data_IF_044066466975
#
_entry.id   IF_044066466975
#
_cell.length_a   1.000
_cell.length_b   1.000
_cell.length_c   1.000
_cell.angle_alpha   90.00
_cell.angle_beta   90.00
_cell.angle_gamma   90.00
#
_symmetry.space_group_name_H-M   'P 1'
#
loop_
_entity.id
_entity.type
_entity.pdbx_description
1 polymer ?
#
# COMPACT_ATOMS: atom_id res chain seq x y z
N UNK A 1 0.76 9.82 3.80
CA UNK A 1 -0.06 9.48 2.58
C UNK A 1 0.58 7.85 3.25
N UNK A 2 -0.78 7.15 3.53
CA UNK A 2 -0.42 6.00 3.94
C UNK A 2 0.20 4.58 3.08
N UNK A 3 -0.72 4.80 2.05
CA UNK A 3 0.27 3.76 1.11
C UNK A 3 1.49 3.67 0.54
N UNK A 4 2.04 5.23 0.83
CA UNK A 4 3.87 5.82 0.75
C UNK A 4 4.54 5.46 1.80
N UNK A 5 4.09 5.44 2.86
CA UNK A 5 4.63 4.74 3.94
C UNK A 5 4.72 3.29 3.98
N UNK A 6 3.41 3.08 3.57
CA UNK A 6 3.43 1.40 3.62
C UNK A 6 4.33 0.56 2.33
N UNK A 7 4.54 1.47 1.16
CA UNK A 7 5.62 0.98 0.33
C UNK A 7 7.29 1.28 1.07
N UNK A 8 6.95 1.99 1.99
CA UNK A 8 8.83 2.30 2.79
C UNK A 8 8.82 1.15 3.53
N UNK A 9 8.14 0.64 4.44
CA UNK A 9 8.24 -0.25 5.02
C UNK A 9 7.58 -1.84 4.41
N UNK A 10 7.63 -2.17 3.18
CA UNK A 10 7.86 -3.36 2.48
C UNK A 10 9.26 -3.30 2.17
N UNK A 11 9.55 -2.24 1.55
CA UNK A 11 11.17 -2.17 1.19
C UNK A 11 11.52 -2.13 -0.21
N UNK A 12 10.33 -2.41 -1.07
CA UNK A 12 10.53 -2.73 -2.68
C UNK A 12 9.69 -1.77 -3.29
N UNK A 13 9.68 -1.73 -4.83
CA UNK A 13 9.28 -1.09 -5.51
C UNK A 13 7.57 -1.05 -5.58
N UNK A 14 6.67 -0.20 -5.98
CA UNK A 14 5.31 -0.13 -6.74
C UNK A 14 4.88 -1.65 -7.16
N UNK A 15 6.24 -2.09 -8.26
CA UNK A 15 5.80 -2.82 -9.20
C UNK A 15 5.39 -4.50 -8.09
N UNK A 16 6.61 -4.21 -7.32
CA UNK A 16 6.92 -5.56 -6.33
C UNK A 16 5.86 -5.42 -5.55
N UNK A 17 4.88 -4.35 -4.98
CA UNK A 17 4.29 -4.19 -4.10
C UNK A 17 3.06 -4.69 -4.61
N UNK A 18 2.94 -4.02 -5.80
CA UNK A 18 1.55 -4.46 -6.41
C UNK A 18 1.35 -5.54 -6.82
N UNK A 19 2.21 -6.57 -7.48
CA UNK A 19 2.46 -8.05 -7.36
C UNK A 19 1.87 -9.01 -6.41
N UNK A 20 2.19 -8.64 -5.13
CA UNK A 20 1.93 -9.19 -3.93
C UNK A 20 0.58 -8.92 -3.42
N UNK A 21 0.40 -7.70 -3.60
CA UNK A 21 -0.96 -7.29 -3.55
C UNK A 21 -1.87 -7.61 -4.36
N UNK A 22 -1.77 -7.99 -5.51
CA UNK A 22 -2.76 -8.88 -6.43
C UNK A 22 -3.37 -7.21 -7.56
N UNK A 23 -2.77 -6.64 -7.20
CA UNK A 23 -3.08 -4.83 -8.07
C UNK A 23 -2.38 -4.81 -9.32
N UNK A 24 -2.59 -3.54 -9.97
CA UNK A 24 -1.51 -3.33 -10.69
C UNK A 24 -0.80 -1.86 -10.20
N UNK A 25 0.31 -1.92 -10.69
CA UNK A 25 1.23 -0.35 -9.95
C UNK A 25 0.61 0.59 -10.24
N UNK A 26 0.04 1.30 -11.52
CA UNK A 26 -0.77 2.41 -11.81
C UNK A 26 -1.67 2.42 -10.49
N UNK A 27 -2.66 1.50 -9.87
CA UNK A 27 -3.11 1.79 -9.12
C UNK A 27 -2.67 1.92 -7.62
N UNK A 28 -1.88 1.67 -7.29
CA UNK A 28 -0.69 2.00 -6.20
C UNK A 28 -0.43 3.89 -6.39
N UNK A 29 0.11 3.57 -7.51
CA UNK A 29 0.47 5.37 -7.97
C UNK A 29 -0.59 6.47 -7.58
N UNK A 30 -1.86 6.01 -7.98
CA UNK A 30 -3.12 6.46 -7.69
C UNK A 30 -3.28 7.10 -6.66
N UNK A 31 -2.76 6.02 -5.22
CA UNK A 31 -2.90 6.47 -3.79
C UNK A 31 -2.07 6.98 -3.58
N UNK A 32 -0.76 6.48 -3.87
CA UNK A 32 0.42 7.73 -3.53
C UNK A 32 0.25 9.08 -4.08
N UNK A 33 -0.51 9.17 -5.25
CA UNK A 33 -0.46 10.75 -6.00
C UNK A 33 -1.48 11.35 -5.09
N UNK A 34 -2.84 10.74 -4.37
CA UNK A 34 -3.81 11.30 -4.14
C UNK A 34 -4.77 11.60 -5.20
N UNK A 35 -4.07 11.21 -6.41
CA UNK A 35 -6.47 10.92 -7.29
C UNK A 35 -7.18 10.13 -6.74
N UNK A 36 -6.63 8.89 -6.07
CA UNK A 36 -7.72 8.12 -5.31
C UNK A 36 -7.29 8.01 -3.58
N UNK A 37 -7.97 8.49 -2.84
CA UNK A 37 -8.70 7.76 -1.21
C UNK A 37 -8.62 6.07 -1.25
N UNK A 38 -7.85 5.98 -0.54
CA UNK A 38 -7.22 4.30 0.11
C UNK A 38 -8.44 3.89 1.09
N UNK A 39 -9.41 3.31 1.47
CA UNK A 39 -10.11 2.90 2.85
C UNK A 39 -9.71 2.36 3.83
N UNK A 40 -9.66 2.60 5.14
CA UNK A 40 -8.80 1.52 5.93
C UNK A 40 -9.09 0.40 5.70
N UNK A 41 -10.35 0.00 5.88
CA UNK A 41 -10.33 -1.42 5.38
C UNK A 41 -9.63 -2.26 4.44
N UNK A 42 -9.60 -1.18 3.52
CA UNK A 42 -8.46 -1.81 2.24
C UNK A 42 -7.00 -1.93 2.91
N UNK A 43 -6.80 -0.73 3.76
CA UNK A 43 -5.43 -1.11 3.79
C UNK A 43 -5.18 -1.28 5.07
N UNK A 44 -5.97 -1.80 5.28
CA UNK A 44 -5.54 -3.16 6.63
C UNK A 44 -5.06 -4.12 5.86
N UNK A 45 -6.20 -4.91 4.62
CA UNK A 45 -6.09 -5.86 4.23
C UNK A 45 -4.46 -5.60 3.81
N UNK A 46 -4.22 -5.44 2.87
CA UNK A 46 -3.18 -4.87 2.53
C UNK A 46 -1.75 -4.81 3.57
N UNK A 47 -2.06 -4.42 4.56
CA UNK A 47 -0.81 -4.43 5.92
C UNK A 47 -0.90 -6.32 6.33
N UNK A 48 -2.11 -7.03 6.08
CA UNK A 48 -2.45 -8.50 6.77
C UNK A 48 -1.39 -9.36 5.70
N UNK A 49 -1.84 -8.76 4.78
CA UNK A 49 -0.81 -9.73 2.90
C UNK A 49 0.42 -9.16 3.33
N UNK A 50 1.06 -8.31 3.69
CA UNK A 50 2.55 -7.93 3.98
C UNK A 50 3.07 -8.23 4.72
N UNK A 51 1.92 -8.82 6.29
CA UNK A 51 2.82 -8.77 7.57
C UNK A 51 3.38 -7.79 8.07
N UNK A 52 3.10 -6.41 7.79
CA UNK A 52 3.52 -4.95 8.72
C UNK A 52 1.98 -4.41 9.30
N UNK A 53 2.22 -4.03 10.72
CA UNK A 53 1.31 -4.00 11.68
C UNK A 53 0.80 -2.39 10.75
N UNK A 54 -0.54 -2.12 11.06
CA UNK A 54 -1.08 -0.77 10.66
C UNK A 54 -0.87 -0.03 11.22
N UNK A 55 -0.31 0.05 12.67
CA UNK A 55 -0.05 0.69 13.38
C UNK A 55 1.26 1.96 13.26
N UNK A 56 2.21 1.20 12.39
CA UNK A 56 3.22 1.95 11.79
C UNK A 56 2.85 2.47 10.27
N UNK A 57 1.69 2.68 10.13
CA UNK A 57 1.34 3.68 9.09
C UNK A 57 0.84 5.14 10.07
N UNK A 58 0.70 5.14 11.43
CA UNK A 58 0.17 6.24 11.56
C UNK A 58 0.69 6.97 12.09
#
# INVERSE_FOLDING_TARGET
>A
MQVKKLLQLYGGTQKEMAAALGVTQPRISEYITGKKNISVKRLQTWCDILKIDIKELF
#
